data_IF_361345470247
#
_entry.id   IF_361345470247
#
_cell.length_a   1.000
_cell.length_b   1.000
_cell.length_c   1.000
_cell.angle_alpha   90.00
_cell.angle_beta   90.00
_cell.angle_gamma   90.00
#
_symmetry.space_group_name_H-M   'P 1'
#
loop_
_entity.id
_entity.type
_entity.pdbx_description
1 polymer ?
#
# COMPACT_ATOMS: atom_id res chain seq x y z
N UNK A 1 -21.05 1.01 -2.05
CA UNK A 1 -20.31 -0.54 -2.75
C UNK A 1 -21.01 -0.05 -3.96
N UNK A 2 -22.08 0.27 -4.50
CA UNK A 2 -22.81 0.16 -5.43
C UNK A 2 -22.10 1.28 -6.51
N UNK A 3 -21.51 2.46 -6.02
CA UNK A 3 -21.00 3.25 -6.53
C UNK A 3 -19.66 2.57 -7.34
N UNK A 4 -18.93 2.01 -6.41
CA UNK A 4 -17.44 1.50 -6.12
C UNK A 4 -17.80 -0.06 -7.68
N UNK A 5 -18.91 -0.66 -7.70
CA UNK A 5 -19.01 -1.03 -8.54
C UNK A 5 -19.12 -0.52 -10.35
N UNK A 6 -20.28 0.09 -10.16
CA UNK A 6 -20.38 1.01 -11.48
C UNK A 6 -18.79 1.67 -11.74
N UNK A 7 -18.08 2.03 -11.06
CA UNK A 7 -16.97 2.58 -11.28
C UNK A 7 -16.15 1.81 -11.93
N UNK A 8 -16.02 0.68 -11.36
CA UNK A 8 -15.67 -0.46 -12.16
C UNK A 8 -15.74 -1.17 -13.00
N UNK A 9 -17.21 -1.26 -13.58
CA UNK A 9 -17.54 -1.80 -15.03
C UNK A 9 -17.42 -0.76 -15.59
N UNK A 10 -17.37 0.95 -15.47
CA UNK A 10 -17.01 2.14 -16.33
C UNK A 10 -15.75 1.60 -16.76
N UNK A 11 -14.99 1.68 -15.96
CA UNK A 11 -13.43 1.84 -16.22
C UNK A 11 -12.57 1.05 -16.29
N UNK A 12 -13.52 -0.38 -16.51
CA UNK A 12 -12.65 -1.64 -16.40
C UNK A 12 -11.04 -1.72 -15.92
N UNK A 13 -10.66 -1.70 -14.47
CA UNK A 13 -9.34 -1.52 -13.87
C UNK A 13 -8.73 -2.90 -14.31
N UNK A 14 -7.52 -3.19 -14.38
CA UNK A 14 -6.78 -4.04 -14.66
C UNK A 14 -7.45 -5.20 -12.57
N UNK A 15 -7.08 -4.59 -11.49
CA UNK A 15 -7.56 -4.55 -9.87
C UNK A 15 -8.48 -3.44 -9.59
N UNK A 16 -9.34 -3.97 -8.71
CA UNK A 16 -10.03 -3.57 -8.17
C UNK A 16 -9.54 -3.81 -6.67
N UNK A 17 -9.18 -2.52 -5.84
CA UNK A 17 -9.49 -2.50 -3.96
C UNK A 17 -10.67 -2.73 -3.77
N UNK A 18 -10.53 -4.01 -2.43
CA UNK A 18 -11.74 -4.11 -2.23
C UNK A 18 -11.90 -3.04 -0.91
N UNK A 19 -13.63 -2.72 -0.65
CA UNK A 19 -13.48 -1.57 0.49
C UNK A 19 -12.74 -2.28 1.69
N UNK A 20 -11.99 -1.46 2.52
CA UNK A 20 -11.57 -1.53 3.70
C UNK A 20 -12.60 -0.34 5.07
N UNK A 21 -11.79 -0.69 6.07
CA UNK A 21 -12.51 0.20 7.29
C UNK A 21 -11.06 0.35 8.07
N UNK A 22 -10.55 1.33 8.37
CA UNK A 22 -8.88 1.78 9.14
C UNK A 22 -8.89 1.48 10.16
N UNK A 23 -8.25 0.54 10.62
CA UNK A 23 -7.89 0.09 11.82
C UNK A 23 -9.13 -1.23 12.67
N UNK A 24 -10.26 -1.35 11.41
CA UNK A 24 -10.81 -2.79 11.96
C UNK A 24 -10.95 -3.46 11.08
N UNK A 25 -10.22 -4.81 11.17
CA UNK A 25 -10.42 -5.89 10.51
C UNK A 25 -11.47 -6.72 10.32
N UNK A 26 -12.30 -6.79 11.35
CA UNK A 26 -13.72 -7.78 11.14
C UNK A 26 -14.83 -7.03 10.45
N UNK A 27 -14.86 -5.15 10.79
CA UNK A 27 -15.89 -4.38 9.38
C UNK A 27 -15.21 -4.33 8.03
N UNK A 28 -13.41 -4.77 7.95
CA UNK A 28 -13.10 -4.86 6.83
C UNK A 28 -13.28 -6.01 5.95
N UNK A 29 -13.33 -6.79 7.19
CA UNK A 29 -13.35 -8.68 6.33
C UNK A 29 -15.05 -8.71 5.69
N UNK A 30 -16.09 -7.79 6.82
CA UNK A 30 -17.54 -7.60 6.32
C UNK A 30 -17.63 -7.04 5.12
N UNK A 31 -17.01 -6.00 4.91
CA UNK A 31 -17.02 -5.46 3.67
C UNK A 31 -16.74 -5.76 2.72
N UNK A 32 -15.69 -6.58 2.50
CA UNK A 32 -15.30 -7.24 1.49
C UNK A 32 -16.16 -8.96 1.25
N UNK A 33 -16.27 -9.20 2.04
CA UNK A 33 -18.01 -10.48 1.61
C UNK A 33 -19.34 -9.61 0.91
N UNK A 34 -19.17 -8.90 1.76
CA UNK A 34 -20.16 -8.07 1.80
C UNK A 34 -20.41 -7.75 -0.18
N UNK A 35 -19.01 -7.02 -0.61
CA UNK A 35 -18.76 -6.18 -1.77
C UNK A 35 -18.72 -7.50 -3.37
N UNK A 36 -17.93 -8.82 -2.40
CA UNK A 36 -18.01 -10.16 -3.31
C UNK A 36 -18.58 -10.86 -3.31
N UNK A 37 -20.10 -11.09 -2.80
CA UNK A 37 -21.21 -11.71 -2.94
C UNK A 37 -22.35 -11.27 -3.56
N UNK A 38 -22.15 -9.68 -3.81
CA UNK A 38 -23.14 -8.79 -4.54
C UNK A 38 -22.80 -8.03 -5.73
N UNK A 39 -21.03 -8.05 -5.83
CA UNK A 39 -20.81 -7.16 -7.17
C UNK A 39 -19.90 -8.23 -7.48
N UNK A 40 -19.16 -9.34 -7.45
CA UNK A 40 -18.05 -10.21 -8.12
C UNK A 40 -18.31 -9.89 -9.40
N UNK A 41 -17.30 -9.71 -10.21
CA UNK A 41 -17.24 -9.69 -11.69
C UNK A 41 -16.20 -10.70 -12.33
N UNK A 42 -16.20 -11.21 -12.60
CA UNK A 42 -15.48 -12.18 -13.34
C UNK A 42 -14.31 -11.96 -14.42
N UNK A 43 -14.55 -10.60 -14.65
CA UNK A 43 -13.92 -10.00 -15.75
C UNK A 43 -12.60 -8.88 -14.71
N UNK A 44 -13.00 -8.73 -13.62
CA UNK A 44 -11.92 -8.01 -12.34
C UNK A 44 -11.32 -8.55 -11.71
N UNK A 45 -9.91 -8.64 -11.19
CA UNK A 45 -8.90 -8.67 -9.96
C UNK A 45 -9.09 -8.28 -9.14
N UNK A 46 -8.92 -8.47 -8.11
CA UNK A 46 -9.11 -8.11 -6.35
C UNK A 46 -7.98 -7.73 -5.55
N UNK A 47 -7.81 -6.38 -4.73
CA UNK A 47 -6.90 -6.32 -3.91
C UNK A 47 -7.69 -6.10 -2.55
N UNK A 48 -7.08 -7.29 -1.84
CA UNK A 48 -7.64 -6.76 -0.26
C UNK A 48 -6.77 -6.46 0.46
N UNK A 49 -7.19 -5.13 1.00
CA UNK A 49 -6.54 -4.49 1.98
C UNK A 49 -6.78 -5.00 3.38
N UNK A 50 -5.57 -5.09 3.84
CA UNK A 50 -5.21 -5.54 5.75
C UNK A 50 -5.22 -4.18 6.50
N UNK A 51 -6.16 -4.88 7.64
CA UNK A 51 -6.95 -3.55 8.37
C UNK A 51 -6.77 -4.13 10.04
N UNK A 52 -6.35 -3.14 11.07
CA UNK A 52 -6.38 -4.00 12.23
C UNK A 52 -5.58 -3.40 13.33
N UNK A 53 -5.33 -3.90 14.22
CA UNK A 53 -4.69 -3.00 15.70
C UNK A 53 -3.75 -3.72 16.35
N UNK A 54 -3.35 -4.84 15.52
CA UNK A 54 -2.67 -5.84 16.15
C UNK A 54 -1.84 -6.77 14.47
N UNK A 55 -0.60 -7.17 14.90
CA UNK A 55 -0.22 -8.26 13.39
C UNK A 55 -1.28 -9.37 13.77
N UNK A 56 -1.64 -10.06 14.61
CA UNK A 56 -2.60 -11.51 14.66
C UNK A 56 -3.83 -10.81 13.83
N UNK A 57 -4.34 -9.71 13.94
CA UNK A 57 -5.49 -9.06 13.52
C UNK A 57 -5.09 -9.11 11.52
N UNK A 58 -3.86 -8.53 11.13
CA UNK A 58 -3.40 -8.14 10.09
C UNK A 58 -3.25 -9.77 8.93
N UNK A 59 -2.37 -10.78 10.07
CA UNK A 59 -2.59 -12.03 9.11
C UNK A 59 -4.04 -12.71 9.46
N UNK A 60 -4.80 -12.52 10.08
CA UNK A 60 -6.39 -13.07 10.22
C UNK A 60 -6.78 -12.17 8.75
N UNK A 61 -6.87 -11.17 8.59
CA UNK A 61 -6.72 -10.61 7.36
C UNK A 61 -6.41 -11.06 5.97
N UNK A 62 -5.09 -11.42 5.54
CA UNK A 62 -4.30 -12.12 4.92
C UNK A 62 -4.91 -13.58 4.94
N UNK A 63 -5.42 -14.58 5.71
CA UNK A 63 -5.71 -15.58 5.75
C UNK A 63 -7.14 -15.82 5.07
N UNK A 64 -7.85 -14.56 5.64
CA UNK A 64 -9.31 -14.67 4.95
C UNK A 64 -9.38 -14.75 3.42
N UNK A 65 -8.36 -13.55 2.86
CA UNK A 65 -8.03 -12.89 1.57
C UNK A 65 -7.91 -14.17 0.90
N UNK A 66 -6.85 -14.80 0.67
CA UNK A 66 -6.26 -15.94 0.75
C UNK A 66 -7.43 -17.29 0.13
N UNK A 67 -7.78 -17.46 1.42
CA UNK A 67 -9.66 -18.59 1.38
C UNK A 67 -10.63 -17.70 0.15
N UNK A 68 -11.02 -16.15 0.08
CA UNK A 68 -11.63 -16.09 -0.82
C UNK A 68 -10.56 -15.94 -2.10
N UNK A 69 -9.42 -16.20 -2.24
CA UNK A 69 -8.65 -16.02 -3.89
C UNK A 69 -8.23 -14.88 -4.27
N UNK A 70 -8.20 -14.28 -3.23
CA UNK A 70 -7.22 -13.01 -3.35
C UNK A 70 -5.90 -13.54 -3.74
N UNK A 71 -5.20 -12.60 -4.54
CA UNK A 71 -3.70 -12.81 -4.80
C UNK A 71 -2.89 -11.34 -4.72
N UNK A 72 -3.20 -10.52 -4.75
CA UNK A 72 -2.73 -9.44 -4.27
C UNK A 72 -3.30 -8.91 -2.52
N UNK A 73 -2.55 -8.52 -1.45
CA UNK A 73 -2.87 -8.50 -0.16
C UNK A 73 -1.84 -6.85 -0.29
N UNK A 74 -2.74 -5.82 0.18
CA UNK A 74 -2.07 -4.59 0.30
C UNK A 74 -2.21 -4.42 2.12
N UNK A 75 -0.95 -3.88 1.86
CA UNK A 75 -0.53 -3.54 3.41
C UNK A 75 -0.66 -1.88 3.75
N UNK A 76 -1.64 -1.36 3.93
CA UNK A 76 -0.70 0.41 4.48
C UNK A 76 0.25 0.56 5.24
N UNK A 77 0.27 1.86 5.06
CA UNK A 77 1.89 2.49 5.62
C UNK A 77 1.55 2.87 6.80
N UNK A 78 0.63 2.75 7.68
CA UNK A 78 0.37 2.91 9.29
C UNK A 78 -1.08 1.70 9.57
N UNK A 79 0.01 -0.02 9.24
CA UNK A 79 -0.43 -1.20 9.54
C UNK A 79 -1.21 -1.23 11.13
N UNK A 80 -0.81 -0.68 11.32
CA UNK A 80 -1.21 -1.22 13.26
C UNK A 80 -0.89 0.46 14.20
N UNK A 81 -1.84 0.66 14.60
CA UNK A 81 -1.90 2.14 15.29
C UNK A 81 -0.64 2.56 16.22
N UNK A 82 -0.18 3.51 16.27
CA UNK A 82 0.82 3.34 17.11
C UNK A 82 2.73 3.08 16.97
N UNK A 83 2.32 2.64 15.61
CA UNK A 83 3.98 1.95 14.96
C UNK A 83 4.50 3.41 14.48
N UNK A 84 5.97 2.78 14.47
CA UNK A 84 6.70 3.46 13.35
C UNK A 84 6.33 3.23 11.74
N UNK A 85 5.98 3.98 11.36
CA UNK A 85 5.39 4.09 9.81
C UNK A 85 6.87 3.23 9.07
N UNK A 86 8.02 3.51 9.44
CA UNK A 86 8.84 3.45 8.53
C UNK A 86 9.16 2.02 8.72
N UNK A 87 9.08 1.17 9.98
CA UNK A 87 9.99 -0.24 10.13
C UNK A 87 8.29 -1.10 10.42
N UNK A 88 7.01 -0.69 10.50
CA UNK A 88 5.88 -1.67 10.73
C UNK A 88 5.71 -2.83 10.19
N UNK A 89 5.74 -2.05 8.97
CA UNK A 89 5.36 -2.83 7.70
C UNK A 89 6.69 -4.34 7.43
N UNK A 90 7.89 -3.88 7.76
CA UNK A 90 9.12 -4.83 7.51
C UNK A 90 9.27 -5.30 8.59
N UNK A 91 8.47 -5.48 9.89
CA UNK A 91 8.97 -6.00 11.23
C UNK A 91 7.41 -6.90 10.99
N UNK A 92 6.18 -6.65 10.40
CA UNK A 92 4.82 -7.77 10.37
C UNK A 92 5.75 -8.64 9.83
N UNK A 93 5.77 -8.14 7.59
CA UNK A 93 6.54 -9.28 7.16
C UNK A 93 7.33 -10.15 7.48
N UNK A 94 8.56 -9.68 8.14
CA UNK A 94 9.11 -10.66 8.88
C UNK A 94 8.93 -11.74 9.74
N UNK A 95 7.90 -11.15 10.84
CA UNK A 95 7.12 -11.96 11.68
C UNK A 95 6.14 -13.05 11.34
N UNK A 96 5.43 -12.67 9.89
CA UNK A 96 4.77 -13.63 9.44
C UNK A 96 5.39 -14.26 8.46
N UNK A 97 6.45 -14.35 8.00
CA UNK A 97 7.36 -14.99 7.32
C UNK A 97 7.71 -15.97 8.43
N UNK A 98 8.44 -15.57 9.24
CA UNK A 98 8.74 -16.23 10.74
C UNK A 98 7.87 -17.62 11.01
N UNK A 99 6.45 -17.04 11.15
CA UNK A 99 5.53 -17.66 11.78
C UNK A 99 4.58 -18.60 11.04
N UNK A 100 4.37 -18.05 9.68
CA UNK A 100 3.65 -18.61 8.59
C UNK A 100 4.49 -20.60 8.37
N UNK A 101 3.65 -20.83 8.07
CA UNK A 101 4.14 -22.31 7.59
C UNK A 101 4.71 -22.14 6.48
N UNK A 102 5.71 -23.07 5.33
CA UNK A 102 6.26 -23.01 4.51
C UNK A 102 5.10 -23.23 3.24
N UNK A 103 4.50 -24.17 3.21
CA UNK A 103 3.35 -24.57 2.56
C UNK A 103 2.06 -22.98 2.73
N UNK A 104 1.71 -22.59 3.59
CA UNK A 104 0.90 -21.11 3.27
C UNK A 104 1.53 -20.74 2.97
N UNK A 105 2.89 -20.36 3.01
CA UNK A 105 3.94 -19.14 1.99
C UNK A 105 4.01 -19.96 0.41
N UNK A 106 3.56 -20.80 0.26
CA UNK A 106 4.28 -21.31 -0.90
C UNK A 106 2.72 -20.96 -2.07
N UNK A 107 1.70 -20.88 -1.42
CA UNK A 107 0.33 -20.63 -2.26
C UNK A 107 -0.01 -18.80 -2.38
N UNK A 108 1.05 -17.92 -1.92
CA UNK A 108 1.28 -16.64 -1.89
C UNK A 108 1.92 -15.99 -2.31
N UNK A 109 1.95 -14.90 -3.24
CA UNK A 109 1.29 -13.69 -3.09
C UNK A 109 2.05 -12.69 -3.18
N UNK A 110 1.27 -12.04 -3.55
CA UNK A 110 1.60 -10.39 -4.01
C UNK A 110 1.58 -9.40 -3.12
N UNK A 111 2.27 -8.94 -2.10
CA UNK A 111 1.83 -7.68 -1.18
C UNK A 111 2.39 -6.66 -1.88
N UNK A 112 0.87 -5.68 -1.69
CA UNK A 112 1.60 -4.36 -2.07
C UNK A 112 1.52 -3.25 -1.14
N UNK A 113 2.57 -2.75 -1.07
CA UNK A 113 2.82 -1.83 0.01
C UNK A 113 1.84 -0.26 -0.51
N UNK A 114 1.03 -0.30 -0.01
CA UNK A 114 -0.38 0.84 0.11
C UNK A 114 0.42 1.82 0.91
N UNK A 115 1.13 3.22 -0.11
CA UNK A 115 0.84 4.66 1.05
C UNK A 115 2.29 4.47 0.68
N UNK A 116 3.38 4.36 0.70
CA UNK A 116 4.64 4.46 1.04
C UNK A 116 4.74 5.96 1.10
N UNK A 117 5.39 6.35 2.29
CA UNK A 117 5.47 8.28 2.70
C UNK A 117 7.40 8.12 2.44
N UNK A 118 8.31 7.39 2.92
CA UNK A 118 9.82 7.24 2.81
C UNK A 118 10.46 6.32 1.97
N UNK A 119 10.87 6.91 0.74
CA UNK A 119 11.67 5.30 0.37
C UNK A 119 12.86 4.84 0.76
N UNK A 120 13.33 5.34 2.24
CA UNK A 120 13.89 4.75 2.91
C UNK A 120 13.89 3.60 3.55
N UNK A 121 12.60 3.48 3.46
CA UNK A 121 11.77 1.98 3.76
C UNK A 121 11.67 0.75 3.09
N UNK A 122 12.56 0.85 1.79
CA UNK A 122 12.86 -0.22 0.54
C UNK A 122 14.28 -0.55 0.77
N UNK A 123 15.53 0.09 1.88
CA UNK A 123 16.27 -0.38 2.68
C UNK A 123 16.08 -1.62 2.96
N UNK A 124 15.19 -1.44 3.94
CA UNK A 124 14.96 -2.54 4.78
C UNK A 124 14.90 -4.37 4.70
N UNK A 125 14.38 -3.83 3.07
CA UNK A 125 13.99 -4.88 2.52
C UNK A 125 15.27 -6.25 1.66
N UNK A 126 16.37 -4.98 1.71
CA UNK A 126 17.08 -5.38 0.59
C UNK A 126 17.98 -7.05 1.07
N UNK A 127 18.11 -7.37 1.77
CA UNK A 127 18.48 -8.45 2.62
C UNK A 127 17.43 -9.06 2.81
N UNK A 128 16.16 -9.34 2.56
CA UNK A 128 15.19 -9.69 3.66
C UNK A 128 14.56 -10.58 2.84
N UNK A 129 14.19 -12.13 3.11
CA UNK A 129 13.73 -12.82 2.96
C UNK A 129 12.48 -12.23 2.42
N UNK A 130 11.58 -11.56 2.98
CA UNK A 130 10.45 -11.38 2.50
C UNK A 130 10.47 -10.09 0.75
N UNK A 131 11.19 -9.71 0.33
CA UNK A 131 11.90 -9.00 -0.17
C UNK A 131 11.34 -9.42 -1.54
N UNK A 132 10.76 -10.71 -1.74
CA UNK A 132 10.54 -12.09 -3.06
C UNK A 132 8.64 -11.74 -3.25
N UNK A 133 7.82 -11.32 -1.69
CA UNK A 133 6.62 -11.32 -1.69
C UNK A 133 6.07 -9.92 -2.01
N UNK A 134 7.52 -9.19 -2.46
CA UNK A 134 6.66 -7.47 -2.44
C UNK A 134 6.45 -7.39 -3.38
N UNK A 135 5.15 -7.04 -4.22
CA UNK A 135 5.08 -7.06 -6.16
C UNK A 135 4.99 -5.54 -6.33
N UNK A 136 4.28 -4.79 -5.87
CA UNK A 136 4.33 -3.49 -6.37
C UNK A 136 3.80 -2.58 -4.92
N UNK A 137 4.41 -1.48 -5.31
CA UNK A 137 3.57 0.05 -4.41
C UNK A 137 3.11 0.95 -4.78
N UNK A 138 2.44 2.11 -4.09
CA UNK A 138 2.12 2.86 -4.63
C UNK A 138 2.49 4.42 -3.71
N UNK A 139 2.61 5.42 -3.57
CA UNK A 139 3.18 6.80 -3.49
C UNK A 139 2.70 7.98 -3.73
N UNK A 140 2.13 8.86 -3.30
CA UNK A 140 2.33 10.17 -3.38
C UNK A 140 3.28 11.30 -3.07
N UNK A 141 4.37 10.63 -2.03
CA UNK A 141 5.33 11.51 -1.66
C UNK A 141 6.20 11.94 -2.36
N UNK A 142 6.59 11.92 -3.92
CA UNK A 142 7.91 12.40 -4.75
C UNK A 142 6.95 13.62 -5.07
N UNK A 143 5.33 13.19 -5.11
CA UNK A 143 4.73 14.82 -5.68
C UNK A 143 4.78 15.83 -4.59
N UNK A 144 4.07 15.59 -3.75
CA UNK A 144 3.72 16.30 -2.46
C UNK A 144 5.02 16.98 -1.96
N UNK A 145 6.28 16.56 -1.36
CA UNK A 145 6.97 16.82 -1.10
C UNK A 145 7.46 17.80 -2.51
N UNK A 146 7.98 17.39 -3.95
CA UNK A 146 8.46 18.24 -4.66
C UNK A 146 7.45 19.92 -4.74
N UNK A 147 6.02 19.73 -5.29
CA UNK A 147 5.53 20.42 -5.20
C UNK A 147 5.58 21.68 -3.84
N UNK A 148 6.01 21.29 -2.80
CA UNK A 148 6.33 21.69 -1.38
C UNK A 148 7.51 22.05 -1.32
N UNK A 149 8.07 21.68 -2.59
CA UNK A 149 9.45 22.79 -2.15
C UNK A 149 11.07 21.87 -1.65
N UNK A 150 10.11 20.15 -0.92
CA UNK A 150 10.82 19.55 -0.12
C UNK A 150 12.14 18.55 -1.53
N UNK A 151 13.04 18.15 -0.98
CA UNK A 151 13.82 17.41 -2.18
C UNK A 151 13.53 15.98 -1.34
N UNK A 152 13.64 15.02 -1.92
CA UNK A 152 13.78 14.04 -1.68
C UNK A 152 15.77 13.40 -1.17
N UNK A 153 16.31 13.43 -0.60
CA UNK A 153 18.23 13.25 -0.04
C UNK A 153 18.14 11.31 -0.53
N UNK A 154 19.73 11.09 -0.01
CA UNK A 154 20.12 10.06 -0.08
C UNK A 154 20.05 9.07 1.21
N UNK A 155 18.93 9.97 2.33
CA UNK A 155 18.65 9.48 3.17
C UNK A 155 16.69 9.13 4.13
N UNK A 156 16.21 9.61 2.95
CA UNK A 156 15.05 9.92 2.10
C UNK A 156 15.02 11.39 2.81
N UNK A 157 13.50 11.82 3.30
CA UNK A 157 12.72 12.88 3.65
C UNK A 157 14.14 14.29 4.44
N UNK A 158 14.20 15.18 3.66
CA UNK A 158 14.98 15.98 4.52
C UNK A 158 14.68 17.43 5.13
N UNK A 159 13.44 17.23 5.08
CA UNK A 159 12.28 18.20 5.76
C UNK A 159 10.72 16.96 6.15
N UNK A 160 10.16 17.23 7.36
CA UNK A 160 8.90 16.60 8.01
C UNK A 160 7.40 17.17 6.37
N UNK A 161 7.22 15.61 6.22
CA UNK A 161 5.85 15.80 5.26
C UNK A 161 5.00 16.84 5.45
N UNK A 162 4.46 17.86 4.32
CA UNK A 162 3.79 18.59 4.47
C UNK A 162 2.44 18.36 4.75
N UNK A 163 1.46 19.05 5.69
CA UNK A 163 0.49 18.72 5.78
C UNK A 163 -0.93 18.99 5.01
N UNK A 164 -0.20 19.59 3.97
CA UNK A 164 -1.20 19.79 2.91
C UNK A 164 -1.31 18.47 2.53
N UNK A 165 -2.89 18.26 1.74
CA UNK A 165 -3.18 16.84 1.03
C UNK A 165 -2.82 17.28 -0.45
N UNK A 166 -2.74 16.26 -1.04
CA UNK A 166 -2.32 16.25 -2.74
C UNK A 166 -4.23 16.40 -2.97
N UNK A 167 -5.19 15.76 -2.86
CA UNK A 167 -6.36 16.02 -3.32
C UNK A 167 -7.32 17.42 -2.80
N UNK A 168 -6.81 18.34 -1.90
CA UNK A 168 -7.34 19.59 -1.66
C UNK A 168 -6.58 20.60 -2.49
N UNK A 169 -5.85 20.10 -3.49
CA UNK A 169 -5.05 20.79 -4.40
C UNK A 169 -4.53 20.59 -5.88
N UNK A 170 -5.65 19.86 -6.53
CA UNK A 170 -5.89 18.86 -7.72
C UNK A 170 -5.17 20.10 -8.96
N UNK A 171 -6.12 21.28 -8.31
CA UNK A 171 -6.35 22.62 -9.40
C UNK A 171 -5.05 23.51 -9.39
N UNK A 172 -3.99 23.35 -8.70
CA UNK A 172 -2.97 24.21 -8.61
C UNK A 172 -2.05 24.06 -9.54
N UNK A 173 -1.85 25.10 -10.60
CA UNK A 173 -0.80 25.71 -11.60
C UNK A 173 0.72 24.99 -10.48
N UNK A 174 1.22 24.52 -11.53
CA UNK A 174 2.89 24.18 -10.81
C UNK A 174 4.01 25.09 -11.29
N UNK A 175 4.67 25.49 -11.02
CA UNK A 175 5.88 26.43 -11.28
C UNK A 175 6.99 25.78 -12.02
N UNK A 176 7.89 25.70 -13.18
CA UNK A 176 8.49 25.22 -13.47
C UNK A 176 10.10 24.38 -12.65
N UNK A 177 10.20 25.35 -11.19
CA UNK A 177 11.30 24.76 -10.52
C UNK A 177 10.52 23.86 -9.66
N UNK A 178 9.00 23.92 -9.73
CA UNK A 178 8.25 22.59 -8.71
C UNK A 178 8.24 21.45 -9.42
N UNK A 179 7.94 21.66 -10.55
CA UNK A 179 8.02 20.14 -11.78
C UNK A 179 9.14 19.83 -11.57
N UNK A 180 10.30 20.20 -11.67
CA UNK A 180 11.61 19.79 -11.71
C UNK A 180 12.08 18.86 -11.22
N UNK A 181 11.52 19.35 -9.22
CA UNK A 181 11.71 18.87 -7.96
C UNK A 181 10.89 17.69 -8.20
N UNK A 182 9.82 17.62 -8.62
CA UNK A 182 8.63 16.63 -8.54
C UNK A 182 9.74 15.50 -9.51
N UNK A 183 9.72 15.57 -10.46
CA UNK A 183 10.77 14.67 -11.36
C UNK A 183 11.87 14.39 -11.00
N UNK A 184 12.72 15.08 -10.08
CA UNK A 184 14.18 15.07 -9.54
C UNK A 184 13.39 13.15 -8.46
N UNK A 185 12.30 13.88 -7.29
CA UNK A 185 11.45 13.25 -5.99
C UNK A 185 11.73 11.84 -6.92
N UNK A 186 11.19 12.26 -7.80
CA UNK A 186 10.36 10.53 -8.34
C UNK A 186 11.59 9.86 -8.82
N UNK A 187 12.54 10.43 -9.59
CA UNK A 187 13.67 9.65 -9.82
C UNK A 187 14.39 8.98 -9.03
N UNK A 188 14.62 10.28 -7.67
CA UNK A 188 15.35 9.29 -6.13
C UNK A 188 14.59 8.32 -5.79
N UNK A 189 13.24 7.96 -5.25
CA UNK A 189 12.51 7.28 -4.84
C UNK A 189 12.40 5.87 -5.65
N UNK A 190 12.60 5.93 -7.24
CA UNK A 190 12.82 4.74 -8.22
C UNK A 190 14.11 4.42 -7.45
N UNK A 191 15.28 5.00 -7.04
CA UNK A 191 16.69 4.66 -7.02
C UNK A 191 16.18 3.55 -6.11
N UNK A 192 15.36 3.90 -5.13
CA UNK A 192 15.43 3.03 -3.81
C UNK A 192 15.03 1.62 -4.03
N UNK A 193 13.85 1.57 -4.77
CA UNK A 193 12.98 0.41 -5.05
C UNK A 193 13.60 -0.31 -6.24
N UNK A 194 14.31 -0.29 -6.64
CA UNK A 194 14.96 -0.79 -7.84
C UNK A 194 16.51 -1.58 -7.32
N UNK A 195 16.89 -1.08 -6.84
CA UNK A 195 18.24 -1.34 -6.53
C UNK A 195 18.12 -2.53 -4.85
#
# INVERSE_FOLDING_TARGET
MDQLYKLGEEFKPSHLVLPDRVNDYKQTMENAIKYLDNYKSDNLKYIGVCQGETFDHIADCIDFYIEKGIDIIALPFDLVPDSDYLTVRYRFLNWWYSTTSRTKRAGIYKFHLLGCQNPVEFQLYNNSPVKKYIYSLDTSSPIVNGWSGNELGAHGLTKPKPKDKLADNLDISLSSEQLDLIFKNVKTFRTYVTE
#
